data_IF_214012108589
#
_entry.id   IF_214012108589
#
_cell.length_a   1.000
_cell.length_b   1.000
_cell.length_c   1.000
_cell.angle_alpha   90.00
_cell.angle_beta   90.00
_cell.angle_gamma   90.00
#
_symmetry.space_group_name_H-M   'P 1'
#
loop_
_entity.id
_entity.type
_entity.pdbx_description
1 polymer ?
#
# COMPACT_ATOMS: atom_id res chain seq x y z
N UNK A 1 21.51 -24.72 -0.53
CA UNK A 1 21.35 -23.38 -0.55
C UNK A 1 21.94 -22.53 1.14
N UNK A 2 22.56 -21.61 0.76
CA UNK A 2 22.96 -20.99 1.94
C UNK A 2 21.90 -20.36 3.10
N UNK A 3 21.44 -20.75 3.89
CA UNK A 3 20.45 -19.87 4.35
C UNK A 3 20.65 -18.24 4.90
N UNK A 4 20.45 -17.52 4.22
CA UNK A 4 20.10 -15.77 4.53
C UNK A 4 20.28 -15.84 5.75
N UNK A 5 21.56 -15.40 6.69
CA UNK A 5 21.91 -15.24 7.64
C UNK A 5 21.05 -13.96 7.94
N UNK A 6 20.11 -13.79 8.65
CA UNK A 6 19.28 -12.40 8.75
C UNK A 6 19.45 -12.28 10.16
N UNK A 7 20.82 -11.18 10.29
CA UNK A 7 20.88 -10.92 11.77
C UNK A 7 20.30 -10.08 13.01
N UNK A 8 19.00 -10.16 12.86
CA UNK A 8 17.89 -9.75 13.75
C UNK A 8 16.46 -9.83 12.82
N UNK A 9 15.45 -9.73 14.52
CA UNK A 9 14.20 -9.48 14.05
C UNK A 9 13.81 -8.50 13.50
N UNK A 10 12.62 -8.06 12.50
CA UNK A 10 12.38 -7.12 11.70
C UNK A 10 11.98 -7.00 10.84
N UNK A 11 11.70 -5.86 9.55
CA UNK A 11 11.14 -5.47 8.23
C UNK A 11 12.71 -5.78 8.16
N UNK A 12 12.97 -6.46 6.87
CA UNK A 12 14.12 -6.39 5.79
C UNK A 12 14.12 -5.40 5.13
N UNK A 13 15.00 -4.58 5.38
CA UNK A 13 15.43 -3.43 4.60
C UNK A 13 16.37 -3.55 3.06
N UNK A 14 16.02 -2.81 2.31
CA UNK A 14 16.89 -2.66 1.13
C UNK A 14 17.81 -3.60 0.86
N UNK A 15 19.12 -3.71 1.43
CA UNK A 15 20.13 -4.12 1.18
C UNK A 15 20.13 -5.71 1.51
N UNK A 16 19.36 -6.06 2.32
CA UNK A 16 18.71 -7.48 2.31
C UNK A 16 17.64 -7.75 1.34
N UNK A 17 16.78 -6.87 0.97
CA UNK A 17 15.53 -7.25 -0.06
C UNK A 17 16.75 -7.29 -1.55
N UNK A 18 17.79 -6.28 -1.67
CA UNK A 18 18.80 -6.92 -3.13
C UNK A 18 19.29 -8.16 -3.10
N UNK A 19 20.02 -8.43 -1.25
CA UNK A 19 20.49 -10.20 -1.41
C UNK A 19 19.70 -10.94 -1.37
N UNK A 20 18.33 -10.93 -0.93
CA UNK A 20 17.35 -11.49 -1.77
C UNK A 20 16.63 -12.00 -3.25
N UNK A 21 16.72 -10.85 -3.56
CA UNK A 21 16.68 -11.12 -5.07
C UNK A 21 18.48 -11.76 -5.56
N UNK A 22 19.22 -11.56 -4.89
CA UNK A 22 20.57 -11.62 -5.93
C UNK A 22 20.87 -13.41 -5.49
N UNK A 23 20.15 -13.76 -4.58
CA UNK A 23 20.30 -15.41 -3.93
C UNK A 23 18.91 -16.17 -4.44
N UNK A 24 17.91 -15.31 -4.94
CA UNK A 24 16.75 -16.30 -5.93
C UNK A 24 15.46 -16.15 -4.73
N UNK A 25 15.75 -15.90 -3.70
CA UNK A 25 14.59 -15.67 -2.59
C UNK A 25 13.23 -14.88 -3.21
N UNK A 26 13.80 -14.06 -4.24
CA UNK A 26 13.01 -13.35 -4.77
C UNK A 26 12.88 -13.43 -6.29
N UNK A 27 12.47 -14.12 -7.33
CA UNK A 27 13.33 -14.19 -8.56
C UNK A 27 11.96 -13.22 -9.72
N UNK A 28 12.17 -13.27 -10.86
CA UNK A 28 11.62 -12.84 -11.65
C UNK A 28 12.70 -13.04 -12.81
N UNK A 29 11.47 -13.02 -14.28
CA UNK A 29 12.04 -13.89 -15.36
C UNK A 29 12.95 -12.29 -16.28
N UNK A 30 12.18 -11.48 -15.65
CA UNK A 30 12.90 -9.71 -16.09
C UNK A 30 13.59 -9.18 -14.94
N UNK A 31 14.88 -8.90 -15.10
CA UNK A 31 15.84 -8.02 -13.99
C UNK A 31 14.76 -7.09 -13.51
N UNK A 32 14.81 -6.95 -11.85
CA UNK A 32 14.32 -6.03 -11.32
C UNK A 32 15.13 -4.82 -11.76
N UNK A 33 14.07 -3.74 -11.95
CA UNK A 33 14.60 -2.41 -11.82
C UNK A 33 15.27 -1.99 -10.19
N UNK A 34 16.24 -1.10 -10.34
CA UNK A 34 16.52 -0.46 -8.82
C UNK A 34 15.72 0.55 -8.80
N UNK A 35 14.82 0.84 -8.80
CA UNK A 35 13.77 1.82 -8.80
C UNK A 35 12.67 1.39 -8.41
N UNK A 36 12.61 -0.46 -8.37
CA UNK A 36 12.14 -1.39 -7.97
C UNK A 36 11.97 -1.43 -6.05
N UNK A 37 13.22 -1.09 -6.00
CA UNK A 37 13.53 -1.21 -4.47
C UNK A 37 13.31 0.16 -3.64
N UNK A 38 12.48 -0.13 -2.64
CA UNK A 38 12.16 0.87 -1.55
C UNK A 38 12.99 0.52 -0.18
N UNK A 39 12.87 1.81 0.59
CA UNK A 39 14.31 1.69 1.85
C UNK A 39 13.70 0.35 2.62
N UNK A 40 12.29 -0.09 2.45
CA UNK A 40 12.11 -1.03 3.39
C UNK A 40 11.16 -2.27 2.62
N UNK A 41 11.05 -1.83 1.42
CA UNK A 41 9.72 -2.55 0.42
C UNK A 41 10.18 -3.08 -0.65
N UNK A 42 9.89 -4.03 -2.03
CA UNK A 42 9.92 -4.36 -3.29
C UNK A 42 8.88 -4.43 -3.62
N UNK A 43 8.76 -3.14 -4.66
CA UNK A 43 7.46 -3.00 -5.67
C UNK A 43 7.46 -4.58 -6.13
N UNK A 44 5.87 -4.68 -6.68
CA UNK A 44 5.05 -5.81 -7.71
C UNK A 44 5.43 -5.36 -8.77
N UNK A 45 5.89 -5.70 -10.02
CA UNK A 45 5.70 -5.53 -11.27
C UNK A 45 4.74 -7.01 -11.81
N UNK A 46 3.66 -6.09 -12.49
CA UNK A 46 2.12 -6.78 -13.40
C UNK A 46 2.98 -7.66 -14.32
N UNK A 47 2.56 -8.95 -14.74
CA UNK A 47 2.93 -9.59 -15.68
C UNK A 47 1.95 -9.03 -16.81
N UNK A 48 1.98 -10.21 -18.11
CA UNK A 48 1.60 -9.71 -19.37
C UNK A 48 0.29 -10.19 -19.33
N UNK A 49 -0.79 -10.27 -18.58
CA UNK A 49 -2.07 -10.86 -18.62
C UNK A 49 -2.91 -10.56 -17.09
N UNK A 50 -3.86 -10.17 -17.65
CA UNK A 50 -5.08 -9.90 -16.41
C UNK A 50 -5.76 -10.85 -16.90
N UNK A 51 -6.33 -11.65 -16.18
CA UNK A 51 -7.61 -12.19 -15.93
C UNK A 51 -8.87 -11.63 -15.66
N UNK A 52 -9.95 -11.67 -16.32
CA UNK A 52 -11.13 -10.76 -15.90
C UNK A 52 -11.89 -11.84 -14.66
N UNK A 53 -12.36 -11.17 -13.47
CA UNK A 53 -12.65 -12.44 -12.74
C UNK A 53 -14.26 -11.85 -12.55
N UNK A 54 -15.17 -12.98 -12.62
CA UNK A 54 -16.14 -13.26 -11.85
C UNK A 54 -16.65 -12.14 -10.62
N UNK A 55 -15.94 -12.45 -9.33
CA UNK A 55 -15.51 -12.32 -8.33
C UNK A 55 -14.62 -12.73 -7.51
N UNK A 56 -14.21 -11.42 -6.83
CA UNK A 56 -12.47 -12.18 -5.75
C UNK A 56 -12.50 -13.53 -5.37
N UNK A 57 -12.04 -14.11 -4.86
CA UNK A 57 -11.81 -15.09 -4.58
C UNK A 57 -10.09 -15.46 -3.47
N UNK A 58 -10.03 -16.46 -2.52
CA UNK A 58 -9.22 -16.87 -1.67
C UNK A 58 -8.55 -18.04 -2.30
N UNK A 59 -7.63 -18.79 -2.32
CA UNK A 59 -7.41 -19.86 -2.52
C UNK A 59 -7.63 -21.05 -2.32
N UNK A 60 -7.84 -20.61 -0.49
CA UNK A 60 -7.39 -22.00 0.68
C UNK A 60 -6.54 -23.08 0.76
N UNK A 61 -6.81 -24.17 0.69
CA UNK A 61 -5.86 -25.02 0.15
C UNK A 61 -5.34 -25.26 -0.80
N UNK A 62 -6.00 -24.89 -1.74
CA UNK A 62 -5.46 -24.94 -3.57
C UNK A 62 -4.64 -24.50 -3.82
N UNK A 63 -4.01 -24.28 -5.26
CA UNK A 63 -3.42 -23.17 -5.64
C UNK A 63 -4.22 -21.84 -5.96
N UNK A 64 -3.60 -20.85 -6.67
CA UNK A 64 -4.46 -19.96 -7.45
C UNK A 64 -4.57 -20.09 -8.55
N UNK A 65 -4.11 -20.85 -9.18
CA UNK A 65 -4.14 -21.32 -10.96
C UNK A 65 -5.15 -22.47 -10.81
N UNK A 66 -5.31 -23.36 -9.65
CA UNK A 66 -6.22 -24.24 -10.00
C UNK A 66 -7.86 -23.53 -9.82
N UNK A 67 -7.64 -22.88 -8.98
CA UNK A 67 -9.38 -21.61 -8.58
C UNK A 67 -9.50 -20.59 -9.39
N UNK A 68 -8.71 -20.01 -10.38
CA UNK A 68 -8.62 -19.56 -11.55
C UNK A 68 -9.59 -19.75 -12.54
N UNK A 69 -9.65 -21.19 -13.15
CA UNK A 69 -10.16 -22.10 -13.59
C UNK A 69 -11.83 -22.00 -13.60
N UNK A 70 -12.12 -21.87 -12.11
CA UNK A 70 -13.55 -21.81 -11.18
C UNK A 70 -14.45 -20.32 -11.94
N UNK A 71 -13.81 -19.01 -11.65
CA UNK A 71 -14.12 -18.11 -11.73
C UNK A 71 -13.36 -16.81 -12.99
N UNK A 72 -12.38 -17.41 -13.65
CA UNK A 72 -12.52 -16.80 -14.92
C UNK A 72 -13.49 -16.27 -16.06
N UNK A 73 -13.50 -14.93 -16.13
CA UNK A 73 -14.69 -14.59 -17.48
C UNK A 73 -13.32 -14.52 -18.73
N UNK A 74 -12.64 -14.52 -19.04
CA UNK A 74 -11.28 -14.43 -20.36
C UNK A 74 -10.15 -13.97 -19.75
N UNK A 75 -9.39 -13.30 -20.82
CA UNK A 75 -8.20 -12.53 -19.91
C UNK A 75 -8.04 -11.23 -21.24
N UNK A 76 -7.17 -10.59 -20.63
CA UNK A 76 -6.45 -9.13 -21.40
C UNK A 76 -5.17 -9.69 -21.51
N UNK A 77 -4.27 -9.32 -22.99
CA UNK A 77 -2.41 -8.69 -22.69
C UNK A 77 -2.70 -7.55 -22.26
N UNK A 78 -1.78 -7.63 -21.74
CA UNK A 78 -0.92 -6.25 -20.92
C UNK A 78 0.57 -5.88 -21.62
N UNK A 79 0.64 -6.51 -22.94
CA UNK A 79 2.29 -5.97 -23.16
C UNK A 79 2.52 -5.02 -23.88
N UNK A 80 1.32 -4.38 -24.72
CA UNK A 80 1.39 -2.60 -24.95
C UNK A 80 0.21 -2.31 -24.27
N UNK A 81 -0.41 -2.52 -23.46
CA UNK A 81 -0.91 -2.01 -22.15
C UNK A 81 -2.42 -2.11 -22.48
N UNK A 82 -3.40 -1.79 -21.81
CA UNK A 82 -4.81 -2.64 -21.56
C UNK A 82 -6.03 -1.68 -20.58
N UNK A 83 -7.12 -1.69 -21.27
CA UNK A 83 -7.90 -0.78 -20.01
C UNK A 83 -8.71 -1.66 -19.07
N UNK A 84 -8.42 -1.54 -18.11
CA UNK A 84 -9.46 -2.13 -16.92
C UNK A 84 -10.26 -1.53 -16.61
N UNK A 85 -11.54 -2.02 -16.62
CA UNK A 85 -12.68 -1.01 -16.19
C UNK A 85 -13.34 -0.89 -14.73
N UNK A 86 -13.90 0.04 -14.25
CA UNK A 86 -14.47 0.29 -13.34
C UNK A 86 -15.06 -0.69 -12.76
N UNK A 87 -15.06 -0.91 -11.07
CA UNK A 87 -15.98 -2.22 -10.49
C UNK A 87 -15.75 -3.59 -11.50
N UNK A 88 -14.24 -4.10 -11.45
CA UNK A 88 -14.00 -5.16 -12.21
C UNK A 88 -13.03 -6.07 -11.68
N UNK A 89 -13.43 -7.20 -10.79
CA UNK A 89 -11.64 -7.46 -10.47
C UNK A 89 -11.04 -8.02 -11.83
N UNK A 90 -9.67 -8.12 -11.71
CA UNK A 90 -9.03 -8.68 -12.54
C UNK A 90 -7.95 -9.15 -11.70
N UNK A 91 -7.56 -10.36 -12.13
CA UNK A 91 -6.30 -10.81 -11.27
C UNK A 91 -4.89 -11.07 -12.37
N UNK A 92 -3.68 -10.79 -12.34
CA UNK A 92 -2.73 -10.42 -12.76
C UNK A 92 -1.43 -11.61 -12.03
N UNK A 93 -1.17 -12.54 -12.75
CA UNK A 93 0.12 -12.97 -12.45
C UNK A 93 1.47 -11.49 -12.16
N UNK A 94 2.08 -11.84 -11.34
CA UNK A 94 3.12 -10.73 -11.34
C UNK A 94 4.18 -11.69 -11.48
N UNK A 95 5.41 -10.53 -12.20
CA UNK A 95 6.87 -11.03 -12.34
C UNK A 95 7.57 -11.51 -11.18
N UNK A 96 7.07 -11.18 -10.65
CA UNK A 96 7.80 -11.72 -8.86
C UNK A 96 7.44 -12.95 -8.37
N UNK A 97 8.29 -13.62 -7.92
CA UNK A 97 8.13 -15.33 -7.62
C UNK A 97 9.07 -15.42 -5.92
N UNK A 98 8.47 -15.89 -5.28
CA UNK A 98 9.12 -16.51 -4.10
C UNK A 98 9.79 -17.59 -3.64
N UNK A 99 10.61 -17.95 -3.18
CA UNK A 99 11.57 -19.02 -2.56
C UNK A 99 12.06 -19.06 -1.04
N UNK A 100 10.85 -18.76 -0.07
CA UNK A 100 11.35 -17.75 1.30
C UNK A 100 11.47 -18.88 2.08
N UNK A 101 12.87 -18.96 3.23
CA UNK A 101 12.74 -19.97 4.15
C UNK A 101 11.45 -19.87 4.94
N UNK A 102 11.88 -21.02 5.85
CA UNK A 102 10.57 -20.82 7.24
C UNK A 102 10.74 -19.52 7.99
N UNK A 103 11.86 -19.22 7.92
CA UNK A 103 12.20 -17.72 8.89
C UNK A 103 12.08 -16.62 8.27
N UNK A 104 11.46 -16.55 7.20
CA UNK A 104 10.83 -15.39 6.45
C UNK A 104 9.36 -15.57 6.07
N UNK A 105 8.47 -14.37 5.78
CA UNK A 105 7.18 -14.40 5.20
C UNK A 105 7.29 -13.16 4.49
N UNK A 106 6.17 -12.49 4.24
CA UNK A 106 6.13 -11.54 3.47
C UNK A 106 4.70 -10.63 3.37
N UNK A 107 4.55 -9.27 3.52
CA UNK A 107 3.80 -8.69 3.88
C UNK A 107 3.23 -7.91 2.81
N UNK A 108 2.27 -7.67 2.16
CA UNK A 108 2.22 -6.80 0.40
C UNK A 108 1.12 -5.74 0.92
N UNK A 109 1.19 -5.10 0.48
CA UNK A 109 0.61 -3.57 0.11
C UNK A 109 0.47 -2.49 -0.33
N UNK A 110 -0.76 -1.81 -1.02
CA UNK A 110 -0.83 -0.73 -2.41
C UNK A 110 0.54 -0.46 -2.62
N UNK A 111 0.72 0.52 -3.25
CA UNK A 111 1.36 2.22 -3.40
C UNK A 111 0.83 3.06 -2.92
N UNK A 112 1.63 4.18 -2.10
CA UNK A 112 0.57 4.94 -2.05
C UNK A 112 -0.26 5.97 -3.27
N UNK A 113 0.66 6.11 -4.52
CA UNK A 113 0.06 6.07 -5.81
C UNK A 113 -1.00 5.15 -6.28
N UNK A 114 -1.26 4.22 -5.88
CA UNK A 114 -2.26 2.99 -6.37
C UNK A 114 -3.76 3.82 -5.21
N UNK A 115 -3.27 3.64 -4.09
CA UNK A 115 -4.23 4.07 -2.79
C UNK A 115 -4.71 5.51 -3.74
N UNK A 116 -4.33 6.62 -3.74
CA UNK A 116 -4.56 7.72 -4.57
C UNK A 116 -5.32 7.72 -5.33
N UNK A 117 -5.31 7.00 -5.88
CA UNK A 117 -6.56 6.72 -7.47
C UNK A 117 -7.85 5.50 -7.38
N UNK A 118 -7.97 5.64 -6.24
CA UNK A 118 -9.01 4.52 -5.74
C UNK A 118 -8.89 2.82 -6.22
N UNK A 119 -8.04 2.81 -6.22
CA UNK A 119 -7.22 1.37 -7.15
C UNK A 119 -7.15 0.14 -5.69
N UNK A 120 -8.37 -0.60 -5.78
CA UNK A 120 -8.01 -1.42 -4.68
C UNK A 120 -7.15 -2.76 -5.35
N UNK A 121 -5.74 -3.01 -4.77
CA UNK A 121 -5.45 -4.11 -4.67
C UNK A 121 -4.87 -5.06 -3.78
N UNK A 122 -4.77 -6.46 -3.88
CA UNK A 122 -4.64 -7.64 -2.74
C UNK A 122 -3.57 -8.56 -3.41
N UNK A 123 -2.75 -8.92 -3.08
CA UNK A 123 -1.65 -9.75 -3.50
C UNK A 123 -2.19 -11.53 -2.41
N UNK A 124 -1.92 -12.51 -3.64
CA UNK A 124 -2.82 -13.51 -3.46
C UNK A 124 -1.60 -14.29 -3.88
N UNK A 125 -0.89 -15.79 -2.51
CA UNK A 125 -0.06 -16.29 -2.42
C UNK A 125 -1.20 -17.66 -2.97
N UNK A 126 -0.20 -18.76 -3.71
CA UNK A 126 -1.28 -20.58 -3.43
C UNK A 126 -1.06 -20.64 -1.99
N UNK A 127 -2.31 -21.59 -1.79
CA UNK A 127 -2.09 -22.07 -0.38
C UNK A 127 -2.21 -20.91 0.64
N UNK A 128 -2.99 -19.56 0.20
CA UNK A 128 -2.92 -18.53 1.16
C UNK A 128 -4.23 -18.46 1.68
N UNK A 129 -5.09 -18.48 2.93
CA UNK A 129 -5.83 -17.60 3.77
C UNK A 129 -6.28 -16.33 3.93
N UNK A 130 -5.43 -15.38 3.62
CA UNK A 130 -5.36 -13.99 3.45
C UNK A 130 -4.94 -13.48 2.41
N UNK A 131 -5.42 -12.27 2.32
CA UNK A 131 -4.74 -11.50 1.23
C UNK A 131 -3.78 -10.67 1.71
N UNK A 132 -2.67 -10.63 0.98
CA UNK A 132 -1.32 -9.56 1.14
C UNK A 132 -0.39 -10.56 2.11
N UNK A 133 -1.06 -11.44 3.15
CA UNK A 133 0.20 -12.16 4.10
C UNK A 133 0.84 -12.81 2.80
N UNK A 134 1.94 -13.52 2.61
CA UNK A 134 2.74 -14.56 2.51
C UNK A 134 3.46 -15.79 3.54
N UNK A 135 2.71 -16.28 3.40
CA UNK A 135 3.18 -17.76 4.69
C UNK A 135 4.69 -17.84 5.06
N UNK A 136 5.55 -17.82 6.18
CA UNK A 136 6.80 -18.56 6.31
C UNK A 136 6.90 -20.14 5.13
N UNK A 137 7.87 -19.77 4.98
CA UNK A 137 8.22 -21.02 4.08
C UNK A 137 7.76 -21.01 2.12
N UNK A 138 7.46 -19.92 2.22
CA UNK A 138 6.34 -19.80 0.94
C UNK A 138 6.93 -20.19 -0.36
N UNK A 139 6.84 -21.02 -1.52
CA UNK A 139 7.67 -21.49 -2.61
C UNK A 139 6.75 -21.54 -3.78
N UNK A 140 6.37 -20.22 -4.56
CA UNK A 140 5.62 -19.91 -5.37
C UNK A 140 5.74 -18.65 -6.69
N UNK A 141 4.60 -18.59 -7.27
CA UNK A 141 4.10 -17.22 -8.03
C UNK A 141 3.38 -16.94 -6.55
N UNK A 142 3.28 -15.13 -7.27
CA UNK A 142 2.51 -13.95 -6.58
C UNK A 142 1.27 -13.29 -8.09
N UNK A 143 0.35 -13.34 -7.31
CA UNK A 143 -0.75 -12.38 -8.16
C UNK A 143 -1.28 -11.37 -7.61
N UNK A 144 -1.41 -10.04 -8.25
CA UNK A 144 -2.53 -9.39 -7.89
C UNK A 144 -3.64 -9.34 -8.29
N UNK A 145 -4.98 -9.20 -7.72
CA UNK A 145 -6.13 -8.56 -8.06
C UNK A 145 -6.01 -7.18 -7.68
N UNK A 146 -6.76 -6.92 -8.71
CA UNK A 146 -6.89 -5.32 -9.44
C UNK A 146 -8.39 -4.84 -9.57
N UNK A 147 -8.76 -4.22 -8.77
CA UNK A 147 -9.93 -3.86 -9.33
C UNK A 147 -9.61 -1.88 -8.86
N UNK A 148 -10.94 -1.18 -9.85
CA UNK A 148 -10.43 0.37 -9.92
C UNK A 148 -11.70 0.40 -9.44
N UNK A 149 -12.29 1.67 -8.76
CA UNK A 149 -13.53 1.85 -8.34
C UNK A 149 -14.01 3.11 -8.70
N UNK A 150 -12.89 3.91 -8.81
CA UNK A 150 -13.26 5.21 -9.00
C UNK A 150 -13.22 5.86 -10.68
N UNK A 151 -12.02 5.10 -10.92
CA UNK A 151 -11.70 5.65 -13.11
C UNK A 151 -11.50 4.17 -13.81
N UNK A 152 -11.88 4.20 -14.69
CA UNK A 152 -11.54 3.21 -15.87
C UNK A 152 -9.83 3.92 -15.83
N UNK A 153 -8.79 2.67 -15.87
CA UNK A 153 -7.90 2.58 -15.81
C UNK A 153 -6.77 1.93 -16.99
N UNK A 154 -5.73 2.84 -17.63
CA UNK A 154 -5.12 1.46 -18.28
C UNK A 154 -3.41 1.31 -17.65
N UNK A 155 -2.99 0.02 -18.08
CA UNK A 155 -2.14 -0.57 -17.18
C UNK A 155 -1.19 -1.21 -18.33
N UNK A 156 -0.07 -1.85 -17.65
CA UNK A 156 0.71 -2.28 -18.71
C UNK A 156 1.70 -3.31 -18.01
N UNK A 157 2.34 -4.52 -18.91
CA UNK A 157 3.19 -4.92 -18.19
C UNK A 157 4.41 -4.41 -17.63
N UNK A 158 4.67 -4.26 -16.45
CA UNK A 158 5.95 -3.81 -15.52
C UNK A 158 6.00 -2.76 -14.73
N UNK A 159 4.66 -2.56 -14.86
CA UNK A 159 4.48 -1.05 -13.77
C UNK A 159 4.10 -1.79 -12.36
N UNK A 160 4.11 -0.91 -11.25
CA UNK A 160 3.99 -1.24 -10.07
C UNK A 160 2.76 -0.69 -9.07
N UNK A 161 1.63 -1.34 -8.53
CA UNK A 161 0.29 -1.65 -8.06
C UNK A 161 0.70 -1.26 -6.55
N UNK A 162 1.59 -2.41 -6.47
CA UNK A 162 1.61 -2.80 -5.05
C UNK A 162 3.32 -3.44 -4.86
N UNK A 163 3.51 -3.75 -3.44
CA UNK A 163 4.69 -3.92 -3.13
C UNK A 163 4.67 -4.60 -1.43
N UNK A 164 6.25 -5.17 -1.81
CA UNK A 164 6.05 -6.49 -0.72
C UNK A 164 7.32 -6.06 0.53
N UNK A 165 7.31 -6.36 2.34
CA UNK A 165 8.00 -6.47 3.07
C UNK A 165 8.06 -7.86 3.26
N UNK A 166 9.68 -8.53 3.41
CA UNK A 166 10.33 -9.25 3.92
C UNK A 166 10.31 -8.75 5.44
N UNK A 167 9.73 -9.91 6.04
CA UNK A 167 9.76 -9.72 7.84
C UNK A 167 10.58 -11.18 8.20
N UNK A 168 11.51 -11.04 8.98
CA UNK A 168 11.87 -11.99 9.61
C UNK A 168 11.64 -11.95 11.19
N UNK A 169 10.80 -12.95 12.06
CA UNK A 169 10.27 -12.88 13.45
C UNK A 169 9.14 -11.52 13.74
N UNK A 170 8.80 -11.30 14.82
CA UNK A 170 7.88 -10.71 15.41
C UNK A 170 8.82 -8.56 14.61
N UNK A 171 7.98 -8.25 13.93
CA UNK A 171 8.14 -6.68 13.85
C UNK A 171 6.91 -5.70 14.27
N UNK A 172 6.38 -5.59 15.48
CA UNK A 172 5.34 -4.79 16.01
C UNK A 172 5.60 -4.40 17.00
N UNK A 173 5.25 -3.60 17.25
CA UNK A 173 5.74 -2.80 19.26
C UNK A 173 4.20 -2.66 19.67
N UNK A 174 3.99 -2.87 21.29
CA UNK A 174 3.37 -2.73 21.72
C UNK A 174 2.86 -1.30 21.84
N UNK A 175 1.65 -0.92 22.71
CA UNK A 175 0.95 0.18 22.96
C UNK A 175 2.00 1.17 23.63
N UNK A 176 2.77 0.40 24.68
CA UNK A 176 3.45 1.08 25.72
C UNK A 176 4.99 1.36 24.87
N UNK A 177 5.90 0.25 24.24
CA UNK A 177 6.80 0.31 23.52
C UNK A 177 6.53 1.85 22.42
N UNK A 178 5.19 1.84 21.93
CA UNK A 178 5.16 3.01 21.02
C UNK A 178 5.17 4.49 21.51
N UNK A 179 4.94 4.47 23.20
CA UNK A 179 4.62 5.70 23.83
C UNK A 179 5.97 5.72 24.34
N UNK A 180 6.96 4.78 24.51
CA UNK A 180 8.18 4.98 25.01
C UNK A 180 9.12 5.41 24.10
N UNK A 181 9.35 4.82 22.40
CA UNK A 181 9.80 5.36 21.72
C UNK A 181 8.79 6.98 20.96
N UNK A 182 8.17 7.44 20.71
CA UNK A 182 7.63 8.64 21.07
C UNK A 182 7.81 9.61 21.88
N UNK A 183 8.56 9.01 23.10
CA UNK A 183 8.65 10.48 24.29
C UNK A 183 10.40 9.99 24.13
N UNK A 184 11.23 9.36 23.25
CA UNK A 184 12.58 9.30 23.23
C UNK A 184 13.17 10.44 21.62
N UNK A 185 12.36 9.92 20.52
CA UNK A 185 12.27 10.43 19.28
C UNK A 185 10.53 10.23 18.77
N UNK A 186 10.28 11.74 19.07
CA UNK A 186 8.63 12.06 18.51
C UNK A 186 8.16 11.82 17.06
N UNK A 187 7.39 10.86 17.44
CA UNK A 187 7.01 10.60 15.88
C UNK A 187 5.75 10.85 15.45
N UNK A 188 4.73 12.01 16.48
CA UNK A 188 3.95 12.48 16.01
C UNK A 188 3.87 13.84 16.31
N UNK A 189 3.54 14.61 15.14
CA UNK A 189 3.68 16.26 15.29
C UNK A 189 2.26 17.04 14.97
N UNK A 190 2.03 18.34 15.90
CA UNK A 190 1.10 19.13 15.60
C UNK A 190 1.18 20.21 15.33
N UNK A 191 1.04 21.09 14.64
CA UNK A 191 1.55 22.59 14.08
C UNK A 191 3.36 22.43 14.41
N UNK A 192 4.09 21.67 14.20
CA UNK A 192 5.50 21.46 14.09
C UNK A 192 5.66 20.90 14.98
N UNK A 193 5.20 20.84 16.45
CA UNK A 193 5.68 20.71 17.62
C UNK A 193 5.31 18.67 17.78
N UNK A 194 6.06 18.26 18.47
CA UNK A 194 5.62 17.05 19.31
C UNK A 194 4.64 17.06 19.76
N UNK A 195 3.59 16.09 19.72
CA UNK A 195 2.02 15.92 20.79
C UNK A 195 2.74 15.31 21.96
N UNK A 196 2.32 15.52 23.02
CA UNK A 196 3.07 14.97 23.81
C UNK A 196 2.40 13.88 24.47
N UNK A 197 2.77 12.94 25.82
CA UNK A 197 2.74 11.69 25.34
C UNK A 197 1.58 11.52 26.44
N UNK A 198 0.87 12.33 26.83
CA UNK A 198 -0.22 12.29 27.74
C UNK A 198 -1.40 12.92 26.49
N UNK A 199 -1.28 13.46 25.62
CA UNK A 199 -1.77 13.39 24.19
C UNK A 199 -2.07 12.40 23.52
N UNK A 200 -1.18 11.33 23.36
CA UNK A 200 -1.44 10.39 22.23
C UNK A 200 -2.53 9.33 22.80
N UNK A 201 -3.06 9.08 21.41
CA UNK A 201 -4.10 7.94 21.87
C UNK A 201 -3.66 7.04 21.05
N UNK A 202 -3.13 5.92 22.30
CA UNK A 202 -2.62 4.34 21.32
C UNK A 202 -3.70 3.19 21.60
N UNK A 203 -3.58 2.68 20.45
CA UNK A 203 -4.80 1.82 20.72
C UNK A 203 -4.35 0.67 19.64
N UNK A 204 -3.12 -0.64 19.60
CA UNK A 204 -2.85 -1.07 18.45
C UNK A 204 -1.99 -0.30 17.87
N UNK A 205 -1.53 1.12 17.95
CA UNK A 205 -1.04 1.74 16.58
C UNK A 205 -1.24 3.88 17.60
N UNK A 206 -0.76 4.66 16.55
CA UNK A 206 -0.72 5.66 16.76
C UNK A 206 -1.90 6.16 15.75
N UNK A 207 -2.81 7.36 16.36
CA UNK A 207 -4.33 7.59 15.86
C UNK A 207 -3.97 8.99 15.29
N UNK A 208 -4.17 9.03 13.74
CA UNK A 208 -4.39 10.26 12.80
C UNK A 208 -5.66 10.88 13.02
N UNK A 209 -6.48 11.96 12.67
CA UNK A 209 -7.57 12.70 13.00
C UNK A 209 -7.09 13.70 11.44
N UNK A 210 -8.31 13.77 10.92
CA UNK A 210 -8.41 14.61 9.58
C UNK A 210 -8.29 16.15 9.88
N UNK A 211 -7.11 17.06 9.10
CA UNK A 211 -7.63 18.06 8.89
C UNK A 211 -8.61 18.98 8.13
N UNK A 212 -9.69 19.61 8.95
CA UNK A 212 -10.89 20.40 8.08
C UNK A 212 -10.68 21.92 7.88
N UNK A 213 -9.81 22.27 8.22
CA UNK A 213 -9.65 23.52 8.09
C UNK A 213 -9.73 24.55 6.96
N UNK A 214 -9.48 23.89 6.02
CA UNK A 214 -9.30 24.18 4.43
C UNK A 214 -8.07 24.94 3.86
N UNK A 215 -7.84 25.17 2.86
CA UNK A 215 -6.75 26.17 2.26
C UNK A 215 -7.37 27.28 2.44
N UNK A 216 -6.72 28.22 1.81
CA UNK A 216 -6.69 29.84 1.71
C UNK A 216 -8.41 30.06 0.78
N UNK A 217 -8.69 28.78 -0.14
CA UNK A 217 -9.91 28.69 -0.79
C UNK A 217 -11.14 28.04 -0.38
N UNK A 218 -10.67 27.77 0.84
CA UNK A 218 -11.32 26.78 1.52
C UNK A 218 -11.75 25.41 1.40
N UNK A 219 -11.00 24.54 0.24
CA UNK A 219 -10.32 23.55 -0.04
C UNK A 219 -10.27 22.37 1.08
N UNK A 220 -10.53 21.54 1.30
CA UNK A 220 -10.43 20.55 2.90
C UNK A 220 -9.65 18.92 2.11
N UNK A 221 -9.82 19.16 0.81
CA UNK A 221 -9.24 17.78 -0.24
C UNK A 221 -10.46 17.75 -1.45
N UNK A 222 -10.04 16.43 -1.84
CA UNK A 222 -10.78 16.46 -3.17
C UNK A 222 -11.67 14.94 -3.27
N UNK A 223 -12.64 14.98 -4.09
CA UNK A 223 -13.37 14.01 -4.39
C UNK A 223 -13.18 13.51 -5.62
N UNK A 224 -13.10 11.99 -5.80
CA UNK A 224 -12.72 11.81 -7.21
C UNK A 224 -14.01 11.86 -7.55
N UNK A 225 -14.10 12.23 -9.34
CA UNK A 225 -14.79 12.41 -9.90
C UNK A 225 -15.73 11.14 -10.31
N UNK A 226 -17.22 11.58 -10.64
CA UNK A 226 -17.50 9.92 -11.27
C UNK A 226 -17.80 9.73 -12.24
N UNK A 227 -17.82 11.03 -13.26
CA UNK A 227 -17.31 10.10 -15.09
C UNK A 227 -15.48 11.27 -15.04
N UNK A 228 -14.98 10.82 -15.62
CA UNK A 228 -13.42 11.34 -15.65
C UNK A 228 -12.65 10.50 -17.13
N UNK A 229 -11.93 11.13 -17.58
CA UNK A 229 -10.97 10.52 -18.73
C UNK A 229 -10.29 9.19 -18.45
N UNK A 230 -9.64 8.47 -19.05
CA UNK A 230 -9.10 7.31 -18.96
C UNK A 230 -7.59 7.79 -18.67
N UNK A 231 -7.52 6.81 -17.05
CA UNK A 231 -6.06 7.51 -15.78
C UNK A 231 -5.52 6.19 -16.33
N UNK A 232 -4.84 7.04 -17.36
CA UNK A 232 -3.07 5.94 -17.45
C UNK A 232 -2.06 5.41 -16.46
N UNK A 233 -2.19 4.72 -15.85
CA UNK A 233 -1.25 4.18 -14.79
C UNK A 233 0.01 3.97 -15.19
N UNK A 234 0.78 3.61 -16.41
CA UNK A 234 1.83 3.47 -16.86
C UNK A 234 2.65 4.90 -17.17
N UNK A 235 1.92 6.07 -17.56
CA UNK A 235 2.96 7.57 -17.43
C UNK A 235 2.91 8.45 -16.30
N UNK A 236 3.82 9.15 -15.48
CA UNK A 236 4.16 9.73 -14.62
C UNK A 236 3.57 11.13 -15.08
N UNK A 237 3.22 11.76 -14.63
CA UNK A 237 3.01 13.68 -14.65
C UNK A 237 2.12 13.67 -15.90
N UNK A 238 1.31 12.61 -16.41
CA UNK A 238 0.59 12.91 -17.62
C UNK A 238 -0.64 13.50 -17.73
N UNK A 239 -1.40 13.67 -16.29
CA UNK A 239 -2.74 13.65 -15.94
C UNK A 239 -2.84 15.14 -15.65
N UNK A 240 -3.88 16.17 -16.14
CA UNK A 240 -4.74 16.66 -15.58
C UNK A 240 -5.44 16.50 -14.24
N UNK A 241 -4.90 16.60 -12.91
CA UNK A 241 -5.59 16.79 -11.65
C UNK A 241 -7.29 17.01 -12.09
N UNK A 242 -7.48 18.18 -12.41
CA UNK A 242 -8.91 18.51 -12.72
C UNK A 242 -9.80 17.74 -13.49
N UNK A 243 -9.38 17.10 -14.24
CA UNK A 243 -10.02 16.17 -14.89
C UNK A 243 -10.50 14.48 -14.24
N UNK A 244 -9.96 14.45 -12.57
CA UNK A 244 -10.12 12.89 -11.93
C UNK A 244 -10.53 13.73 -10.86
N UNK A 245 -10.42 14.68 -10.32
CA UNK A 245 -10.87 15.25 -9.08
C UNK A 245 -11.38 16.99 -8.94
N UNK A 246 -12.51 16.42 -8.24
CA UNK A 246 -13.34 18.03 -7.31
C UNK A 246 -13.04 18.39 -6.04
N UNK A 247 -12.76 19.89 -6.12
CA UNK A 247 -12.52 20.18 -4.86
C UNK A 247 -13.59 19.93 -3.60
N UNK A 248 -13.31 19.24 -2.49
CA UNK A 248 -14.12 19.62 -1.30
C UNK A 248 -14.07 20.76 -0.47
N UNK A 249 -15.14 21.58 -0.34
CA UNK A 249 -15.08 22.65 0.41
C UNK A 249 -15.35 22.63 1.78
N UNK A 250 -14.77 23.26 2.98
CA UNK A 250 -15.39 23.44 4.07
C UNK A 250 -16.54 23.58 4.37
N UNK A 251 -17.54 23.44 5.39
CA UNK A 251 -18.68 24.13 6.20
C UNK A 251 -18.17 25.08 7.42
N UNK A 252 -19.31 25.52 7.98
CA UNK A 252 -18.53 25.79 9.36
C UNK A 252 -18.19 24.95 10.70
N UNK A 253 -17.63 25.29 11.06
CA UNK A 253 -16.97 24.28 12.39
C UNK A 253 -15.66 23.68 11.62
N UNK A 254 -14.55 23.29 11.01
CA UNK A 254 -13.89 22.85 10.54
C UNK A 254 -14.42 21.77 9.96
N UNK A 255 -15.86 21.52 9.46
CA UNK A 255 -16.02 20.15 8.77
C UNK A 255 -16.37 20.39 7.38
N UNK A 256 -16.57 19.02 6.98
CA UNK A 256 -17.32 18.88 5.52
C UNK A 256 -18.41 17.95 5.48
N UNK A 257 -18.85 17.49 4.26
CA UNK A 257 -19.71 16.47 4.02
C UNK A 257 -19.20 15.88 3.32
N UNK A 258 -19.32 14.40 3.40
CA UNK A 258 -18.66 13.16 2.48
C UNK A 258 -19.90 12.32 2.47
N UNK A 259 -20.08 11.91 0.78
CA UNK A 259 -21.14 11.36 0.43
C UNK A 259 -20.82 9.94 0.55
N UNK A 260 -21.55 9.23 1.24
CA UNK A 260 -21.67 8.35 1.16
C UNK A 260 -20.78 6.65 -0.05
N UNK A 261 -20.16 6.35 -0.45
CA UNK A 261 -19.72 5.65 -1.34
C UNK A 261 -18.80 6.06 -2.29
N UNK A 262 -18.78 7.74 -2.30
CA UNK A 262 -17.13 8.00 -2.72
C UNK A 262 -16.15 8.08 -2.05
N UNK A 263 -14.89 8.32 -3.03
CA UNK A 263 -13.40 8.66 -2.61
C UNK A 263 -13.10 9.70 -2.68
N UNK A 264 -12.22 10.05 -1.30
CA UNK A 264 -11.87 11.16 -0.77
C UNK A 264 -10.10 11.04 -1.03
N UNK A 265 -9.60 12.00 -1.14
CA UNK A 265 -8.36 12.28 -0.92
C UNK A 265 -8.29 13.78 0.25
N UNK A 266 -8.13 13.31 1.33
CA UNK A 266 -7.90 14.25 2.33
C UNK A 266 -6.38 14.08 3.47
N UNK A 267 -6.31 14.94 4.32
CA UNK A 267 -4.93 15.12 4.61
C UNK A 267 -5.11 14.59 6.46
N UNK A 268 -4.44 14.71 7.00
CA UNK A 268 -4.44 14.28 8.36
C UNK A 268 -3.70 15.22 9.18
N UNK A 269 -4.41 15.79 10.13
CA UNK A 269 -3.83 16.92 11.06
C UNK A 269 -2.66 17.33 11.52
N UNK A 270 -2.56 15.75 11.98
CA UNK A 270 -0.45 15.14 12.13
C UNK A 270 -0.41 14.76 11.29
N UNK A 271 1.50 15.12 12.07
CA UNK A 271 2.02 15.15 10.55
C UNK A 271 3.23 13.71 11.13
N UNK A 272 3.57 13.28 10.62
CA UNK A 272 3.82 11.63 11.05
C UNK A 272 5.40 12.03 10.79
N UNK A 273 6.75 11.12 11.51
CA UNK A 273 8.28 11.17 11.44
C UNK A 273 8.54 9.71 11.68
N UNK A 274 9.27 8.37 11.02
CA UNK A 274 9.25 6.97 10.95
C UNK A 274 10.97 7.41 11.26
N UNK A 275 11.48 7.52 12.22
CA UNK A 275 12.97 7.19 12.20
C UNK A 275 13.25 6.24 11.44
N UNK A 276 14.67 6.28 11.32
CA UNK A 276 15.49 5.75 10.13
C UNK A 276 15.97 3.69 10.37
N UNK A 277 15.50 3.73 11.54
CA UNK A 277 15.77 2.44 12.12
C UNK A 277 14.18 1.78 12.32
N UNK A 278 12.60 2.18 11.79
CA UNK A 278 11.96 1.91 12.25
C UNK A 278 11.11 1.90 10.76
N UNK A 279 9.96 1.17 10.77
CA UNK A 279 9.30 1.49 9.53
C UNK A 279 8.02 1.10 10.08
N UNK A 280 6.26 2.24 9.73
CA UNK A 280 5.27 1.67 9.88
C UNK A 280 4.37 1.24 8.67
N UNK A 281 3.18 1.43 8.88
CA UNK A 281 2.02 0.94 8.02
C UNK A 281 1.00 1.79 8.47
N UNK A 282 -0.04 2.39 7.64
CA UNK A 282 -1.37 2.72 8.23
C UNK A 282 -2.22 1.52 7.88
N UNK A 283 -3.11 1.15 8.79
CA UNK A 283 -3.88 0.57 9.14
C UNK A 283 -5.22 1.17 9.54
N UNK A 284 -6.54 0.48 8.51
CA UNK A 284 -7.58 0.94 8.76
C UNK A 284 -8.41 1.06 10.20
N UNK A 285 -9.11 2.04 10.47
CA UNK A 285 -9.89 2.52 11.52
C UNK A 285 -10.74 1.48 11.97
N UNK A 286 -10.83 0.84 12.84
CA UNK A 286 -11.54 -0.24 13.52
C UNK A 286 -13.36 0.25 12.80
N UNK A 287 -13.95 -0.58 11.95
CA UNK A 287 -15.13 0.03 11.83
C UNK A 287 -16.69 -0.20 13.01
N UNK A 288 -16.12 -0.84 14.11
CA UNK A 288 -16.85 -0.63 15.32
C UNK A 288 -17.25 1.16 15.73
N UNK A 289 -16.02 1.64 15.59
CA UNK A 289 -15.78 2.83 15.63
C UNK A 289 -16.15 4.24 14.92
N UNK A 290 -16.80 3.97 13.98
CA UNK A 290 -17.24 4.79 12.95
C UNK A 290 -17.44 4.42 11.46
N UNK A 291 -18.41 4.93 10.66
CA UNK A 291 -18.56 4.85 9.66
C UNK A 291 -18.02 5.49 8.56
N UNK A 292 -16.82 6.04 8.86
CA UNK A 292 -15.75 6.58 7.76
C UNK A 292 -14.50 5.21 8.05
N UNK A 293 -13.72 4.63 6.52
CA UNK A 293 -13.11 3.66 6.22
C UNK A 293 -11.86 4.18 5.65
N UNK A 294 -10.27 4.10 6.64
CA UNK A 294 -9.34 4.92 5.52
C UNK A 294 -8.97 3.71 4.12
N UNK A 295 -9.09 3.62 3.20
CA UNK A 295 -9.11 3.38 2.29
C UNK A 295 -7.50 2.70 1.76
N UNK A 296 -6.75 1.85 1.91
CA UNK A 296 -5.54 1.73 1.06
C UNK A 296 -3.99 2.04 2.06
N UNK A 297 -4.28 2.13 3.15
CA UNK A 297 -3.42 1.84 4.22
C UNK A 297 -2.36 1.23 3.88
N UNK A 298 -1.32 2.37 3.21
CA UNK A 298 -0.24 1.91 2.98
C UNK A 298 1.42 1.80 3.79
N UNK A 299 2.16 1.38 3.51
CA UNK A 299 3.79 1.25 4.17
C UNK A 299 4.39 2.80 4.38
N UNK A 300 4.98 3.17 5.15
CA UNK A 300 5.82 4.28 5.59
C UNK A 300 7.32 3.60 5.57
N UNK A 301 8.06 3.99 4.89
CA UNK A 301 9.27 3.53 4.87
C UNK A 301 10.15 4.65 6.31
N UNK A 302 11.28 3.27 6.31
CA UNK A 302 12.28 4.20 7.52
C UNK A 302 12.92 5.82 6.62
N UNK A 303 12.71 7.02 7.65
CA UNK A 303 13.18 7.68 7.72
C UNK A 303 11.94 9.47 6.75
N UNK A 304 10.88 8.27 6.96
CA UNK A 304 9.23 9.47 6.67
C UNK A 304 9.12 10.08 7.44
N UNK A 305 9.17 11.40 6.93
CA UNK A 305 9.16 12.68 7.91
C UNK A 305 10.35 13.39 8.37
N UNK A 306 11.58 12.26 8.28
CA UNK A 306 12.69 12.58 8.72
C UNK A 306 13.79 13.67 7.80
N UNK A 307 13.99 14.85 8.54
CA UNK A 307 15.24 15.82 7.75
C UNK A 307 16.12 15.58 8.32
N UNK A 308 17.38 15.55 8.24
CA UNK A 308 18.72 15.99 9.44
C UNK A 308 19.46 18.04 9.36
N UNK A 309 18.20 18.24 8.60
CA UNK A 309 18.30 19.70 8.66
C UNK A 309 17.28 20.88 8.93
N UNK A 310 16.24 20.05 8.96
CA UNK A 310 14.98 20.82 9.57
C UNK A 310 13.98 20.02 9.73
N UNK A 311 12.82 20.38 10.53
CA UNK A 311 11.63 19.66 11.27
C UNK A 311 10.80 19.66 9.99
N UNK A 312 11.00 19.00 8.94
CA UNK A 312 10.10 18.45 7.83
C UNK A 312 9.32 17.66 8.25
N UNK A 313 8.22 17.78 8.79
CA UNK A 313 7.37 16.45 8.73
C UNK A 313 6.21 16.38 7.79
N UNK A 314 6.16 15.14 7.33
CA UNK A 314 5.33 14.63 6.31
C UNK A 314 3.75 14.50 6.76
N UNK A 315 2.96 15.06 5.64
CA UNK A 315 1.62 14.99 5.84
C UNK A 315 1.00 13.66 4.88
#
# INVERSE_FOLDING_TARGET
MSELAVPSEGILPTQWLRKAVSQGLISSDRTVPDSSFQPASLDLRLGERAYRLRCSFLPGPKTVAERLKEYEMGHVDLRDGAILERNRPYLIPLLERLDLPESLRAKANPRSSTGRVDVFTRVISDRGFTFDDVAPGYRGPLYLEVVSRSFTIRVETGISLNQLRLIHGTARFTDSEIAELHGQTPLLFKGGKPIPEKELVVSGGLFLSLDMRGDPEGTVGYQARKNSRLLDLSVEYAHDPADFWEPVNKEEGDRAVLEPEEFYLLLSQESVRIPPNYAAEMTAYDPTSGELRTHYAGFFDPGFGHSEHEPQVGS
#
